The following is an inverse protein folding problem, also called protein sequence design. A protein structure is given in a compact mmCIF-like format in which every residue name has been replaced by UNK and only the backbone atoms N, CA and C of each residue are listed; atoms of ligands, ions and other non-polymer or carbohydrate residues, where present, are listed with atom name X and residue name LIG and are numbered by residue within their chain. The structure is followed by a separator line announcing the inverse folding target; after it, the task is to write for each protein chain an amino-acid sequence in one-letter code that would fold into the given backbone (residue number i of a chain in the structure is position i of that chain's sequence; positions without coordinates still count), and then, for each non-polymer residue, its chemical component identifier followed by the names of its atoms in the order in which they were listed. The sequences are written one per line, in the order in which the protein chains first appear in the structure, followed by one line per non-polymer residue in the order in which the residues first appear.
data_IF_923097366149
#
_entry.id   IF_923097366149
#
_cell.length_a   1.000
_cell.length_b   1.000
_cell.length_c   1.000
_cell.angle_alpha   90.00
_cell.angle_beta   90.00
_cell.angle_gamma   90.00
#
_symmetry.space_group_name_H-M   'P 1'
#
loop_
_entity.id
_entity.type
_entity.pdbx_description
1 polymer ?
#
# COMPACT_ATOMS: atom_id res chain seq x y z
N UNK A 1 7.72 22.37 -20.26
CA UNK A 1 8.93 21.34 -20.18
C UNK A 1 8.66 20.51 -19.76
N UNK A 2 8.60 18.78 -20.50
CA UNK A 2 8.07 17.55 -20.17
C UNK A 2 9.08 16.69 -19.19
N UNK A 3 8.20 17.00 -18.20
CA UNK A 3 9.00 16.85 -16.64
C UNK A 3 9.31 15.25 -16.80
N UNK A 4 10.60 14.74 -17.01
CA UNK A 4 10.46 13.49 -17.58
C UNK A 4 10.40 12.67 -16.10
N UNK A 5 9.46 12.28 -16.41
CA UNK A 5 8.89 10.59 -15.51
C UNK A 5 9.62 9.51 -14.97
N UNK A 6 10.32 9.13 -14.06
CA UNK A 6 11.29 8.18 -14.02
C UNK A 6 10.77 6.87 -13.76
N UNK A 7 10.90 6.03 -14.64
CA UNK A 7 10.15 4.71 -14.38
C UNK A 7 10.91 3.20 -14.08
N UNK A 8 10.61 2.71 -13.12
CA UNK A 8 11.11 1.25 -13.18
C UNK A 8 10.08 0.04 -14.05
N UNK A 9 10.66 -0.44 -14.49
CA UNK A 9 10.18 -1.89 -15.49
C UNK A 9 8.21 -1.59 -15.99
N UNK A 10 8.39 0.08 -16.35
CA UNK A 10 7.14 0.47 -17.61
C UNK A 10 6.25 1.41 -15.90
N UNK A 11 6.77 1.21 -14.77
CA UNK A 11 5.79 2.00 -13.65
C UNK A 11 6.83 3.01 -13.33
N UNK A 12 5.43 4.06 -13.13
CA UNK A 12 6.22 5.49 -12.73
C UNK A 12 6.86 5.33 -11.08
N UNK A 13 7.86 6.53 -10.57
CA UNK A 13 8.06 6.69 -9.27
C UNK A 13 8.76 7.73 -9.17
N UNK A 14 8.52 7.78 -7.41
CA UNK A 14 9.04 9.17 -6.99
C UNK A 14 10.31 9.11 -5.75
N UNK A 15 11.38 9.55 -6.23
CA UNK A 15 12.33 9.67 -5.24
C UNK A 15 12.14 10.62 -4.38
N UNK A 16 11.81 10.33 -3.07
CA UNK A 16 11.08 11.23 -2.38
C UNK A 16 13.11 11.52 -1.13
N UNK A 17 13.85 11.21 -1.41
CA UNK A 17 15.25 11.54 -0.90
C UNK A 17 15.47 10.49 0.52
N UNK A 18 14.71 9.88 0.62
CA UNK A 18 15.14 8.89 1.91
C UNK A 18 16.12 8.22 1.90
N UNK A 19 16.65 7.66 3.24
CA UNK A 19 17.92 7.64 3.91
C UNK A 19 18.55 6.26 3.15
N UNK A 20 17.48 5.54 3.30
CA UNK A 20 17.68 3.76 2.73
C UNK A 20 17.77 3.92 1.34
N UNK A 21 17.44 4.92 0.53
CA UNK A 21 17.15 5.14 -1.42
C UNK A 21 16.10 4.51 -1.83
N UNK A 22 15.21 4.08 -0.94
CA UNK A 22 13.66 3.83 -1.03
C UNK A 22 12.88 4.91 -2.63
N UNK A 23 12.55 4.05 -3.29
CA UNK A 23 12.10 4.69 -4.12
C UNK A 23 10.16 4.31 -4.55
N UNK A 24 9.60 5.55 -4.51
CA UNK A 24 8.10 4.71 -4.46
C UNK A 24 7.47 4.81 -5.66
N UNK A 25 6.33 4.18 -5.78
CA UNK A 25 5.39 4.00 -7.08
C UNK A 25 4.51 5.25 -6.71
N UNK A 26 4.13 5.88 -7.81
CA UNK A 26 3.69 6.96 -7.37
C UNK A 26 1.75 6.70 -7.22
N UNK A 27 1.52 5.21 -7.92
CA UNK A 27 0.26 4.70 -8.13
C UNK A 27 -0.18 3.37 -7.42
N UNK A 28 -1.17 3.14 -7.13
CA UNK A 28 -1.61 2.04 -6.21
C UNK A 28 -1.28 0.98 -7.21
N UNK A 29 -1.08 -0.19 -6.78
CA UNK A 29 -1.27 -1.51 -7.45
C UNK A 29 -2.36 -1.44 -8.30
N UNK A 30 -2.50 -2.25 -9.67
CA UNK A 30 -3.41 -1.48 -10.73
C UNK A 30 -4.05 -0.81 -10.95
N UNK A 31 -3.67 0.41 -10.59
CA UNK A 31 -4.26 1.68 -10.83
C UNK A 31 -3.57 2.59 -12.27
N UNK A 32 -4.04 3.46 -12.77
CA UNK A 32 -3.25 4.06 -13.84
C UNK A 32 -2.74 5.89 -13.38
N UNK A 33 -3.36 5.85 -12.40
CA UNK A 33 -3.58 7.71 -12.11
C UNK A 33 -3.26 7.51 -10.65
N UNK A 34 -2.76 8.64 -10.10
CA UNK A 34 -1.83 9.03 -9.03
C UNK A 34 -3.13 9.20 -7.58
N UNK A 35 -4.19 8.98 -8.36
CA UNK A 35 -5.41 9.11 -7.24
C UNK A 35 -6.65 8.09 -7.37
N UNK A 36 -6.25 7.15 -8.26
CA UNK A 36 -7.35 5.79 -8.58
C UNK A 36 -6.61 4.58 -7.45
N UNK A 37 -7.80 4.46 -6.95
CA UNK A 37 -7.73 3.04 -5.47
C UNK A 37 -6.81 1.77 -5.92
N UNK A 38 -6.61 1.41 -7.46
CA UNK A 38 -6.01 0.54 -7.59
C UNK A 38 -6.78 -0.95 -7.11
N UNK A 39 -6.25 -2.05 -7.33
CA UNK A 39 -6.46 -2.89 -6.71
C UNK A 39 -6.04 -3.10 -5.15
N UNK A 40 -7.59 -4.10 -4.60
CA UNK A 40 -7.61 -4.28 -3.00
C UNK A 40 -7.06 -5.93 -2.90
N UNK A 41 -6.03 -5.77 -1.79
CA UNK A 41 -5.50 -7.38 -1.98
C UNK A 41 -5.84 -8.09 -0.53
N UNK A 42 -5.90 -9.18 -0.20
CA UNK A 42 -5.71 -10.03 1.18
C UNK A 42 -4.35 -9.95 0.88
N UNK A 43 -3.39 -10.07 2.50
CA UNK A 43 -2.40 -9.77 2.51
C UNK A 43 -1.77 -11.79 1.91
N UNK A 44 -0.99 -11.57 1.52
CA UNK A 44 -0.17 -12.47 0.62
C UNK A 44 -0.82 -13.48 -0.41
N UNK A 45 -1.63 -12.87 -0.49
CA UNK A 45 -2.65 -12.79 -2.21
C UNK A 45 -2.42 -11.97 -3.06
N UNK A 46 -2.13 -12.33 -4.40
CA UNK A 46 -1.52 -11.38 -5.88
C UNK A 46 -3.01 -11.47 -6.40
N UNK A 47 -4.07 -12.28 -6.45
CA UNK A 47 -5.35 -11.61 -6.68
C UNK A 47 -5.81 -10.65 -6.12
N UNK A 48 -5.99 -9.43 -6.83
CA UNK A 48 -6.50 -8.40 -6.33
C UNK A 48 -8.17 -8.33 -6.90
N UNK A 49 -8.59 -7.82 -6.08
CA UNK A 49 -10.43 -7.07 -6.44
C UNK A 49 -10.41 -6.02 -6.59
N UNK A 50 -11.24 -5.37 -7.75
CA UNK A 50 -11.78 -3.80 -7.84
C UNK A 50 -12.45 -3.58 -7.23
N UNK A 51 -13.00 -2.03 -6.89
CA UNK A 51 -14.50 -1.72 -6.38
C UNK A 51 -15.66 -1.86 -7.38
N UNK A 52 -16.86 -2.91 -6.74
CA UNK A 52 -18.10 -3.06 -7.56
C UNK A 52 -17.29 -4.53 -8.06
N UNK A 53 -16.61 -5.18 -8.04
CA UNK A 53 -16.46 -6.36 -8.69
C UNK A 53 -17.49 -7.55 -7.14
N UNK A 54 -18.50 -8.43 -7.93
CA UNK A 54 -19.82 -8.52 -6.92
C UNK A 54 -19.36 -9.91 -6.36
N UNK A 55 -17.73 -9.93 -6.03
CA UNK A 55 -17.03 -11.10 -5.52
C UNK A 55 -17.58 -11.61 -4.51
N UNK A 56 -18.22 -12.73 -4.77
CA UNK A 56 -18.27 -13.97 -3.65
C UNK A 56 -17.45 -14.53 -2.86
N UNK A 57 -16.32 -13.95 -3.22
CA UNK A 57 -15.00 -14.87 -2.92
C UNK A 57 -14.17 -14.21 -1.88
N UNK A 58 -14.63 -12.62 -1.41
CA UNK A 58 -14.38 -12.42 0.21
C UNK A 58 -15.07 -12.72 0.91
N UNK A 59 -16.32 -13.78 0.65
CA UNK A 59 -16.96 -14.29 1.23
C UNK A 59 -16.29 -15.25 1.97
N UNK A 60 -15.44 -15.06 3.31
CA UNK A 60 -15.09 -16.03 4.00
C UNK A 60 -14.66 -15.69 5.28
N UNK A 61 -15.20 -15.73 6.52
CA UNK A 61 -14.70 -16.71 7.26
C UNK A 61 -13.19 -17.65 7.04
N UNK A 62 -13.20 -17.73 6.30
CA UNK A 62 -11.47 -18.00 5.83
C UNK A 62 -10.18 -17.30 6.83
N UNK A 63 -10.36 -17.66 7.53
CA UNK A 63 -8.84 -17.02 8.44
C UNK A 63 -8.06 -17.42 8.42
N UNK A 64 -7.86 -18.05 7.72
CA UNK A 64 -6.35 -18.71 7.09
C UNK A 64 -6.46 -17.88 5.52
N UNK A 65 -5.40 -16.59 4.91
CA UNK A 65 -4.82 -16.58 3.69
C UNK A 65 -3.74 -17.71 4.57
N UNK A 66 -4.09 -19.08 3.57
CA UNK A 66 -3.18 -19.59 3.89
C UNK A 66 -2.35 -19.83 5.37
N UNK A 67 -1.96 -20.96 6.06
CA UNK A 67 -1.40 -21.27 7.37
C UNK A 67 0.57 -21.20 7.06
N UNK A 68 0.56 -19.97 5.77
CA UNK A 68 2.17 -20.09 5.42
C UNK A 68 2.28 -19.30 6.11
N UNK A 69 3.73 -19.98 7.38
CA UNK A 69 4.63 -18.73 7.81
C UNK A 69 5.70 -18.37 7.12
N UNK A 70 6.02 -17.45 7.24
CA UNK A 70 6.82 -16.53 6.19
C UNK A 70 8.19 -16.83 7.36
N UNK A 71 8.96 -17.33 6.95
CA UNK A 71 10.24 -18.09 7.94
C UNK A 71 11.50 -16.93 8.03
N UNK A 72 11.63 -15.85 6.87
CA UNK A 72 12.65 -14.59 6.94
C UNK A 72 12.35 -13.08 7.31
N UNK A 73 12.08 -12.70 8.42
CA UNK A 73 11.33 -12.17 9.29
C UNK A 73 10.18 -11.72 8.97
N UNK A 74 9.71 -12.47 8.99
CA UNK A 74 7.82 -12.62 8.57
C UNK A 74 7.76 -11.29 7.13
N UNK A 75 8.15 -11.73 6.51
CA UNK A 75 8.13 -10.96 5.03
C UNK A 75 7.77 -11.65 4.01
N UNK A 76 6.86 -11.52 3.29
CA UNK A 76 6.21 -12.08 2.35
C UNK A 76 7.38 -12.58 1.09
N UNK A 77 7.32 -14.18 0.82
CA UNK A 77 7.82 -14.47 -0.74
C UNK A 77 7.77 -13.88 -1.88
N UNK A 78 8.47 -14.42 -2.88
CA UNK A 78 8.18 -13.17 -3.95
C UNK A 78 6.94 -13.28 -4.55
N UNK A 79 6.73 -14.74 -4.74
CA UNK A 79 5.03 -15.24 -5.19
C UNK A 79 4.16 -14.67 -4.53
N UNK A 80 4.13 -14.67 -3.41
CA UNK A 80 3.03 -13.69 -2.60
C UNK A 80 2.77 -11.87 -2.03
N UNK A 81 4.16 -11.48 -2.96
CA UNK A 81 4.24 -10.26 -3.21
C UNK A 81 3.44 -9.47 -3.96
N UNK A 82 1.95 -8.81 -4.07
CA UNK A 82 1.82 -8.67 -4.85
C UNK A 82 2.29 -7.01 -5.91
N UNK A 83 2.75 -6.52 -5.31
CA UNK A 83 3.84 -5.00 -6.43
C UNK A 83 4.42 -6.06 -7.15
N UNK A 84 5.52 -7.10 -6.63
CA UNK A 84 6.49 -7.76 -7.14
C UNK A 84 5.49 -8.67 -8.77
N UNK A 85 4.58 -9.44 -8.15
CA UNK A 85 3.45 -9.95 -9.22
C UNK A 85 3.04 -9.39 -10.33
N UNK A 86 2.72 -8.10 -10.17
CA UNK A 86 1.90 -7.35 -10.71
C UNK A 86 3.12 -6.13 -11.44
N UNK A 87 3.88 -5.71 -10.95
CA UNK A 87 4.68 -4.39 -11.71
C UNK A 87 6.24 -5.18 -11.97
N UNK A 88 6.61 -6.68 -11.70
CA UNK A 88 7.57 -7.36 -11.87
C UNK A 88 9.11 -6.72 -11.54
N UNK A 89 10.02 -6.86 -12.36
CA UNK A 89 11.29 -6.01 -12.08
C UNK A 89 12.25 -6.41 -10.09
N UNK A 90 12.17 -4.82 -9.77
CA UNK A 90 13.12 -4.77 -8.88
C UNK A 90 11.56 -4.05 -7.50
N UNK A 91 10.81 -4.48 -8.28
CA UNK A 91 9.06 -3.99 -7.39
C UNK A 91 9.02 -4.78 -5.95
N UNK A 92 8.85 -4.20 -4.78
CA UNK A 92 8.22 -4.84 -3.43
C UNK A 92 7.53 -4.02 -3.30
N UNK A 93 6.33 -4.80 -1.94
CA UNK A 93 6.18 -4.35 -1.18
C UNK A 93 6.47 -3.53 -0.30
N UNK A 94 6.34 -2.47 0.41
CA UNK A 94 7.01 -2.05 1.68
C UNK A 94 7.23 -2.55 2.40
N UNK A 95 8.59 -3.22 3.72
CA UNK A 95 8.76 -3.33 4.62
C UNK A 95 8.35 -2.53 5.67
N UNK A 96 7.80 -2.66 7.11
CA UNK A 96 7.38 -1.86 8.11
C UNK A 96 8.64 -0.82 8.07
N UNK A 97 9.95 -1.26 8.00
CA UNK A 97 11.22 -0.28 8.88
C UNK A 97 10.89 0.82 6.74
N UNK A 98 10.78 0.13 6.19
CA UNK A 98 10.38 1.71 4.57
C UNK A 98 8.88 2.40 5.18
N UNK A 99 7.83 1.40 5.87
CA UNK A 99 6.59 2.77 6.22
C UNK A 99 7.06 3.41 6.75
N UNK A 100 7.93 3.21 8.11
CA UNK A 100 8.74 4.01 9.48
C UNK A 100 9.60 5.45 8.55
N UNK A 101 9.83 4.64 7.86
CA UNK A 101 10.88 5.79 6.95
C UNK A 101 10.42 6.71 6.70
N UNK A 102 9.06 6.41 5.44
CA UNK A 102 8.55 7.22 5.13
C UNK A 102 8.21 8.33 5.60
N UNK A 103 7.51 7.96 6.71
CA UNK A 103 6.97 8.80 8.33
C UNK A 103 7.39 9.36 8.74
N UNK A 104 8.53 8.86 8.92
CA UNK A 104 10.23 9.56 9.76
C UNK A 104 9.99 11.36 8.69
N UNK A 105 10.14 11.07 7.62
CA UNK A 105 10.67 12.10 6.92
C UNK A 105 9.87 12.66 5.58
N UNK A 106 8.21 12.84 6.22
CA UNK A 106 7.53 13.26 5.56
C UNK A 106 6.97 14.01 6.63
N UNK A 107 6.29 15.73 6.07
CA UNK A 107 5.08 16.22 6.47
C UNK A 107 3.86 15.60 5.60
N UNK A 108 2.51 15.62 6.08
CA UNK A 108 0.87 15.18 5.29
C UNK A 108 0.15 16.21 5.64
N UNK A 109 -0.76 16.43 4.46
CA UNK A 109 -1.91 16.91 4.72
C UNK A 109 -3.14 15.91 3.98
N UNK A 110 -4.31 16.14 4.48
CA UNK A 110 -5.65 15.25 3.72
C UNK A 110 -5.86 16.22 2.63
N UNK A 111 -5.44 16.08 1.24
CA UNK A 111 -5.86 16.65 0.00
C UNK A 111 -6.75 15.71 -0.70
N UNK A 112 -7.60 16.64 -1.92
CA UNK A 112 -8.26 16.37 -2.35
C UNK A 112 -7.32 16.32 -4.10
N UNK A 113 -7.34 15.07 -4.70
CA UNK A 113 -6.51 15.18 -5.89
C UNK A 113 -7.39 14.59 -7.33
N UNK A 114 -8.12 15.65 -8.28
CA UNK A 114 -9.04 15.10 -9.08
C UNK A 114 -10.38 14.76 -8.61
N UNK A 115 -10.73 15.36 -7.42
CA UNK A 115 -12.47 14.58 -6.48
C UNK A 115 -11.61 13.38 -6.09
N UNK A 116 -10.83 12.66 -5.43
CA UNK A 116 -10.73 12.24 -4.75
C UNK A 116 -9.73 12.20 -3.73
N UNK A 117 -10.29 12.26 -2.48
CA UNK A 117 -9.51 12.49 -1.15
C UNK A 117 -8.67 11.28 -0.97
N UNK A 118 -7.12 11.87 -0.11
CA UNK A 118 -5.99 11.43 0.09
C UNK A 118 -5.40 11.76 0.87
N UNK A 119 -4.34 11.72 1.60
CA UNK A 119 -2.75 12.26 2.09
C UNK A 119 -2.22 12.35 1.49
N UNK A 120 -1.16 13.60 1.12
CA UNK A 120 -0.54 14.31 0.00
C UNK A 120 0.93 14.03 1.40
N UNK A 121 1.84 12.99 1.09
CA UNK A 121 3.26 13.23 1.92
C UNK A 121 3.80 14.10 1.10
N UNK A 122 4.45 14.89 1.29
CA UNK A 122 5.74 16.20 1.40
C UNK A 122 7.16 15.81 1.85
N UNK A 123 8.12 15.12 1.09
CA UNK A 123 9.34 14.98 2.26
C UNK A 123 10.25 16.00 2.61
N UNK A 124 10.23 16.14 3.29
CA UNK A 124 11.51 16.98 4.08
C UNK A 124 12.56 17.30 3.82
N UNK A 125 12.93 16.06 3.21
CA UNK A 125 14.50 15.95 2.15
C UNK A 125 14.91 17.14 1.01
N UNK A 126 13.87 16.83 -0.05
CA UNK A 126 13.61 17.15 -1.08
C UNK A 126 12.26 17.73 -1.89
N UNK A 127 11.30 17.83 -1.29
CA UNK A 127 9.70 18.67 -1.39
C UNK A 127 9.70 17.66 -2.64
N UNK A 128 9.46 16.82 -2.47
CA UNK A 128 8.84 15.44 -3.79
C UNK A 128 8.03 15.16 -3.06
N UNK A 129 6.75 15.07 -3.44
CA UNK A 129 5.28 14.29 -3.39
C UNK A 129 5.04 13.19 -3.24
N UNK A 130 3.99 12.28 -2.41
CA UNK A 130 3.65 11.27 -2.20
C UNK A 130 2.19 11.27 -2.01
N UNK A 131 1.08 10.84 -3.25
CA UNK A 131 -0.32 10.98 -3.05
C UNK A 131 -0.63 9.64 -2.80
N UNK A 132 -1.62 9.40 -1.41
CA UNK A 132 -2.31 7.88 -1.17
C UNK A 132 -3.37 8.13 -0.70
N UNK A 133 -4.27 7.60 -2.06
CA UNK A 133 -5.81 7.68 -1.88
C UNK A 133 -6.69 7.20 -0.53
N UNK A 134 -7.87 7.51 -0.68
CA UNK A 134 -8.50 7.08 0.43
C UNK A 134 -9.62 6.45 -0.11
N UNK A 135 -8.93 5.10 -0.72
CA UNK A 135 -9.04 3.67 -1.54
C UNK A 135 -10.33 3.05 -1.03
N UNK A 136 -10.58 3.33 0.36
CA UNK A 136 -11.18 2.11 1.83
C UNK A 136 -10.35 0.94 1.44
N UNK A 137 -11.23 -0.31 2.08
CA UNK A 137 -11.18 -1.26 2.32
C UNK A 137 -12.34 -2.85 2.40
N UNK A 138 -11.74 -3.48 1.98
CA UNK A 138 -12.85 -4.96 2.07
C UNK A 138 -12.84 -5.32 2.88
N UNK A 139 -13.64 -5.70 3.95
CA UNK A 139 -13.81 -6.67 5.01
C UNK A 139 -14.82 -7.73 5.10
N UNK A 140 -15.47 -9.01 5.52
CA UNK A 140 -16.45 -9.69 5.88
C UNK A 140 -17.09 -9.57 4.45
N UNK A 141 -16.79 -9.53 3.19
CA UNK A 141 -17.31 -9.04 1.92
C UNK A 141 -18.14 -8.13 1.78
N UNK A 142 -17.61 -6.97 2.29
CA UNK A 142 -18.25 -5.77 2.31
C UNK A 142 -17.04 -4.84 1.86
N UNK A 143 -16.97 -3.91 1.13
CA UNK A 143 -16.55 -2.77 0.63
C UNK A 143 -17.12 -1.45 1.56
N UNK A 144 -16.15 -0.89 2.42
CA UNK A 144 -15.78 -0.07 3.03
C UNK A 144 -15.23 1.26 2.20
N UNK A 145 -15.98 2.11 2.06
CA UNK A 145 -15.44 3.52 1.13
C UNK A 145 -16.42 4.54 2.22
N UNK A 146 -15.67 5.01 3.09
CA UNK A 146 -16.41 6.52 4.00
C UNK A 146 -15.73 7.52 2.92
N UNK A 147 -14.41 7.47 1.88
CA UNK A 147 -13.43 8.26 1.51
C UNK A 147 -13.00 9.00 2.38
N UNK A 148 -12.91 8.04 3.67
CA UNK A 148 -12.25 8.66 4.89
C UNK A 148 -11.28 8.08 5.48
N UNK A 149 -10.55 6.65 4.89
CA UNK A 149 -9.51 5.65 4.55
C UNK A 149 -8.59 4.88 3.80
N UNK A 150 -7.30 5.32 3.65
CA UNK A 150 -6.26 4.59 3.01
C UNK A 150 -5.58 3.77 3.72
N UNK A 151 -5.68 2.78 3.27
CA UNK A 151 -4.81 1.30 3.75
C UNK A 151 -3.82 1.09 3.18
N UNK A 152 -2.60 0.64 2.82
CA UNK A 152 -1.78 -0.10 2.82
C UNK A 152 -0.88 -0.97 3.33
N UNK A 153 -0.83 -2.39 2.37
CA UNK A 153 0.00 -3.54 3.13
C UNK A 153 1.22 -2.72 2.98
N UNK A 154 1.67 -3.26 4.06
CA UNK A 154 3.12 -3.91 4.12
C UNK A 154 3.53 -5.12 3.84
N UNK A 155 4.50 -5.93 3.31
CA UNK A 155 5.40 -6.89 2.90
C UNK A 155 5.42 -8.05 4.52
N UNK A 156 5.11 -7.66 5.86
CA UNK A 156 5.68 -7.93 6.62
C UNK A 156 4.31 -8.21 7.64
N UNK A 157 4.42 -10.05 8.45
CA UNK A 157 3.15 -10.20 9.42
C UNK A 157 3.30 -9.36 10.66
N UNK A 158 2.39 -9.44 11.41
CA UNK A 158 2.81 -8.52 12.71
C UNK A 158 3.52 -9.61 13.49
N UNK A 159 4.39 -9.49 14.26
CA UNK A 159 5.11 -10.33 15.10
C UNK A 159 4.40 -10.59 16.10
N UNK A 160 3.37 -9.54 16.80
CA UNK A 160 3.01 -10.28 18.16
C UNK A 160 1.45 -10.86 18.01
N UNK A 161 0.93 -10.75 16.42
CA UNK A 161 -0.33 -11.11 15.68
C UNK A 161 -0.28 -12.07 14.64
N UNK A 162 0.13 -13.39 15.20
CA UNK A 162 0.13 -13.87 13.68
C UNK A 162 -1.00 -14.11 12.07
N UNK A 163 -2.23 -13.46 13.15
CA UNK A 163 -3.08 -13.52 11.99
C UNK A 163 -2.91 -12.12 11.45
N UNK A 164 -2.28 -11.17 12.24
CA UNK A 164 -2.55 -9.63 11.34
C UNK A 164 -1.20 -9.45 10.77
N UNK A 165 -1.42 -8.64 9.88
CA UNK A 165 -0.16 -8.16 9.03
C UNK A 165 0.19 -6.14 9.44
N UNK A 166 1.42 -5.72 9.37
CA UNK A 166 1.28 -3.96 9.26
C UNK A 166 1.29 -3.43 7.98
N UNK A 167 0.37 -2.50 8.29
CA UNK A 167 0.31 -1.87 7.07
C UNK A 167 0.01 -0.18 7.61
N UNK A 168 0.53 0.50 6.66
CA UNK A 168 -0.21 1.92 6.64
C UNK A 168 -1.25 2.22 6.57
N UNK A 169 -1.96 2.93 7.62
CA UNK A 169 -3.05 3.51 7.94
C UNK A 169 -2.94 4.94 7.70
N UNK A 170 -3.69 5.47 6.65
CA UNK A 170 -4.11 7.21 6.88
C UNK A 170 -5.57 7.51 6.94
N UNK A 171 -6.22 8.49 7.47
CA UNK A 171 -7.28 8.68 7.41
C UNK A 171 -7.05 10.25 7.78
N UNK A 172 -8.61 10.72 7.71
CA UNK A 172 -9.49 12.29 7.66
C UNK A 172 -9.06 13.14 9.18
N UNK A 173 -8.73 11.88 10.49
CA UNK A 173 -8.85 12.72 11.27
C UNK A 173 -7.69 13.14 12.49
N UNK A 174 -7.57 13.76 12.91
CA UNK A 174 -6.39 14.52 14.32
C UNK A 174 -5.50 13.59 14.10
N UNK A 175 -6.11 11.82 14.33
CA UNK A 175 -5.01 10.72 14.69
C UNK A 175 -3.82 10.58 13.53
N UNK A 176 -4.30 11.14 12.60
CA UNK A 176 -3.48 10.81 11.21
C UNK A 176 -2.85 9.73 10.66
N UNK A 177 -2.14 9.80 10.07
CA UNK A 177 -1.38 8.74 9.56
C UNK A 177 -0.01 7.91 10.31
N UNK A 178 -0.50 6.64 10.83
CA UNK A 178 0.66 5.63 11.64
C UNK A 178 0.88 4.13 10.41
N UNK A 179 1.74 3.60 11.19
CA UNK A 179 2.10 2.10 11.08
C UNK A 179 0.86 1.73 12.29
N UNK A 180 0.06 0.80 11.22
CA UNK A 180 -1.21 -0.05 11.93
C UNK A 180 -0.95 -1.59 11.99
N UNK A 181 -1.90 -2.32 12.28
CA UNK A 181 -1.66 -3.49 11.82
C UNK A 181 -3.84 -3.98 11.73
N UNK A 182 -3.12 -4.90 10.91
CA UNK A 182 -5.01 -5.40 10.93
C UNK A 182 -4.65 -7.40 10.55
N UNK A 183 -5.98 -7.78 10.18
CA UNK A 183 -6.44 -9.25 10.20
C UNK A 183 -5.84 -9.37 8.57
N UNK A 184 -4.77 -10.59 8.49
CA UNK A 184 -4.18 -10.83 6.91
C UNK A 184 -5.38 -10.92 5.84
N UNK A 185 -7.09 -11.43 6.40
CA UNK A 185 -8.42 -11.57 5.09
C UNK A 185 -8.91 -10.40 4.91
N UNK A 186 -8.86 -9.09 5.47
CA UNK A 186 -8.48 -7.89 4.73
C UNK A 186 -7.76 -7.55 3.74
N UNK A 187 -8.70 -6.87 2.55
CA UNK A 187 -8.56 -6.32 1.66
C UNK A 187 -7.85 -5.20 0.94
N UNK A 188 -6.56 -4.59 1.33
CA UNK A 188 -6.17 -3.21 1.14
C UNK A 188 -5.18 -3.29 0.06
N UNK A 189 -5.39 -1.51 -0.62
CA UNK A 189 -4.28 -1.28 -1.24
C UNK A 189 -2.95 -2.14 -1.38
N UNK A 190 -2.07 -1.62 -2.31
CA UNK A 190 -0.52 -2.52 -2.17
C UNK A 190 0.00 -0.82 -3.22
N UNK A 191 0.88 -0.26 -2.31
CA UNK A 191 1.50 0.22 -2.93
C UNK A 191 3.05 0.10 -3.31
N UNK A 192 3.76 -0.30 -4.83
CA UNK A 192 5.39 -0.68 -5.06
C UNK A 192 6.12 0.10 -4.68
N UNK A 193 7.38 -0.58 -3.83
CA UNK A 193 8.42 0.31 -3.18
C UNK A 193 9.49 -0.34 -4.15
N UNK A 194 10.61 0.22 -4.59
CA UNK A 194 12.38 -0.73 -4.64
C UNK A 194 13.62 0.32 -4.31
N UNK A 195 14.74 -0.43 -4.11
CA UNK A 195 16.19 0.33 -4.23
C UNK A 195 16.81 0.41 -5.40
N UNK A 196 16.59 1.57 -5.45
CA UNK A 196 18.11 2.35 -6.81
C UNK A 196 19.18 1.28 -6.42
#
# INVERSE_FOLDING_TARGET
MNKLTMKENGFEYVDLGLPSGTMWATCNVGASRHEDSGLLFQFGRVNGYKYGDNNRVINNNQTTTSGKTYKRNNILELEDDAAYVHMGGKWRMPTKCQLKELLDNVTYDVENMNGVKGVLFISNINGHHLFIPFAGYWRYGKYYSNRSYGLAWSSQVNVAHEDCANCLYCNNSIVGTCIYFAFRFYAFSVRGVFKK
#
